data_IF_768364708205
#
_entry.id   IF_768364708205
#
_cell.length_a   1.000
_cell.length_b   1.000
_cell.length_c   1.000
_cell.angle_alpha   90.00
_cell.angle_beta   90.00
_cell.angle_gamma   90.00
#
_symmetry.space_group_name_H-M   'P 1'
#
loop_
_entity.id
_entity.type
_entity.pdbx_description
1 polymer ?
#
# COMPACT_ATOMS: atom_id res chain seq x y z
N UNK A 1 -7.91 12.88 -3.50
CA UNK A 1 -8.96 12.16 -4.13
C UNK A 1 -8.72 10.47 -4.06
N UNK A 2 -9.81 9.90 -3.80
CA UNK A 2 -9.47 8.72 -3.24
C UNK A 2 -10.47 7.63 -4.59
N UNK A 3 -9.19 7.27 -4.64
CA UNK A 3 -9.51 5.66 -5.83
C UNK A 3 -9.50 4.58 -5.54
N UNK A 4 -10.21 3.20 -4.99
CA UNK A 4 -10.48 2.26 -4.44
C UNK A 4 -10.74 2.29 -3.20
N UNK A 5 -12.30 2.17 -2.85
CA UNK A 5 -12.50 1.14 -1.51
C UNK A 5 -12.60 1.51 -0.11
N UNK A 6 -11.19 2.42 0.01
CA UNK A 6 -11.12 2.61 1.44
C UNK A 6 -12.02 3.25 1.91
N UNK A 7 -13.45 3.63 2.69
CA UNK A 7 -14.25 4.37 2.69
C UNK A 7 -13.06 5.37 3.83
N UNK A 8 -13.40 6.64 4.07
CA UNK A 8 -13.26 7.75 4.62
C UNK A 8 -14.26 7.56 5.71
N UNK A 9 -14.22 7.24 6.75
CA UNK A 9 -15.27 7.11 8.32
C UNK A 9 -14.31 7.45 9.51
N UNK A 10 -15.17 8.19 10.43
CA UNK A 10 -14.99 9.09 11.55
C UNK A 10 -13.55 8.82 12.02
N UNK A 11 -12.88 7.94 12.46
CA UNK A 11 -11.63 6.73 12.92
C UNK A 11 -10.89 6.38 12.50
N UNK A 12 -10.69 6.17 10.81
CA UNK A 12 -9.87 5.14 10.40
C UNK A 12 -9.20 6.61 9.03
N UNK A 13 -7.81 6.58 8.96
CA UNK A 13 -7.21 7.65 8.18
C UNK A 13 -6.44 6.55 7.41
N UNK A 14 -7.03 7.23 5.88
CA UNK A 14 -6.75 6.39 4.50
C UNK A 14 -5.19 6.10 4.17
N UNK A 15 -5.38 6.65 2.69
CA UNK A 15 -4.26 7.25 2.15
C UNK A 15 -3.96 8.79 2.49
N UNK A 16 -2.94 9.00 2.96
CA UNK A 16 -2.70 10.27 3.62
C UNK A 16 -1.61 10.83 2.11
N UNK A 17 -2.03 11.87 1.56
CA UNK A 17 -0.55 12.47 0.47
C UNK A 17 -0.01 13.15 1.64
N UNK A 18 1.38 13.53 1.09
CA UNK A 18 2.27 14.18 2.23
C UNK A 18 3.03 15.08 0.81
N UNK A 19 3.29 16.52 1.50
CA UNK A 19 3.91 17.83 0.18
C UNK A 19 5.05 17.15 -0.59
N UNK A 20 5.80 16.48 0.35
CA UNK A 20 7.56 15.97 -0.47
C UNK A 20 7.26 15.04 -1.63
N UNK A 21 5.93 14.49 -2.25
CA UNK A 21 5.70 13.92 -3.48
C UNK A 21 5.61 12.10 -3.12
N UNK A 22 5.49 11.88 -1.88
CA UNK A 22 4.89 10.59 -1.05
C UNK A 22 3.74 10.47 -0.40
N UNK A 23 3.03 9.09 -0.25
CA UNK A 23 2.12 8.79 0.93
C UNK A 23 2.21 8.28 1.50
N UNK A 24 1.44 8.59 3.04
CA UNK A 24 1.47 7.42 4.17
C UNK A 24 0.00 6.48 4.11
N UNK A 25 0.40 5.02 3.56
CA UNK A 25 -0.44 4.25 3.59
C UNK A 25 -0.84 3.20 4.95
N UNK A 26 -1.79 4.02 5.79
CA UNK A 26 -2.46 3.17 6.87
C UNK A 26 -1.92 1.87 6.93
N UNK A 27 -1.28 0.94 7.65
CA UNK A 27 -1.29 -0.20 7.61
C UNK A 27 -2.66 -1.03 8.10
N UNK A 28 -3.10 -1.95 7.29
CA UNK A 28 -4.34 -2.93 7.63
C UNK A 28 -4.76 -3.10 8.82
N UNK A 29 -5.19 -3.93 9.50
CA UNK A 29 -5.75 -5.10 10.51
C UNK A 29 -4.90 -6.31 10.15
N UNK A 30 -4.14 -7.32 11.07
CA UNK A 30 -3.34 -8.52 10.90
C UNK A 30 -4.18 -9.06 10.47
N UNK A 31 -4.10 -10.09 9.01
CA UNK A 31 -2.33 -10.51 8.65
C UNK A 31 -2.51 -9.32 7.19
N UNK A 32 -3.18 -8.30 6.75
CA UNK A 32 -3.44 -7.81 6.20
C UNK A 32 -1.98 -6.71 5.61
N UNK A 33 -2.27 -5.80 6.83
CA UNK A 33 -0.75 -4.83 6.89
C UNK A 33 0.37 -5.81 7.18
N UNK A 34 0.75 -6.42 8.29
CA UNK A 34 1.98 -7.02 8.24
C UNK A 34 2.88 -7.51 6.99
N UNK A 35 1.53 -8.59 6.22
CA UNK A 35 1.99 -8.70 4.03
C UNK A 35 2.37 -8.33 3.42
N UNK A 36 1.59 -6.87 3.55
CA UNK A 36 1.67 -5.73 2.74
C UNK A 36 3.47 -5.21 3.25
N UNK A 37 3.76 -4.96 4.22
CA UNK A 37 5.04 -4.60 4.77
C UNK A 37 5.87 -5.50 4.20
N UNK A 38 5.93 -7.04 5.18
CA UNK A 38 6.76 -8.19 4.57
C UNK A 38 7.33 -8.01 2.79
N UNK A 39 5.85 -7.75 2.29
CA UNK A 39 6.40 -7.34 0.69
C UNK A 39 7.11 -6.22 0.07
N UNK A 40 7.00 -5.14 0.57
CA UNK A 40 7.68 -3.79 0.64
C UNK A 40 9.07 -4.24 0.83
N UNK A 41 9.32 -4.76 2.52
CA UNK A 41 10.84 -5.34 2.69
C UNK A 41 11.32 -6.01 1.61
N UNK A 42 10.32 -6.99 1.41
CA UNK A 42 11.83 -8.15 0.59
C UNK A 42 12.05 -7.53 -0.82
N UNK A 43 10.86 -6.69 -1.55
CA UNK A 43 11.35 -6.28 -3.12
C UNK A 43 12.13 -5.47 -2.61
N UNK A 44 12.18 -4.14 -1.44
CA UNK A 44 13.41 -3.36 -1.52
C UNK A 44 14.45 -4.04 -0.54
N UNK A 45 14.24 -4.66 -0.26
CA UNK A 45 15.15 -4.89 0.88
C UNK A 45 17.20 -4.56 0.47
N UNK A 46 17.97 -3.70 0.94
CA UNK A 46 19.24 -3.25 0.76
C UNK A 46 20.06 -4.28 0.27
N UNK A 47 20.48 -5.45 0.28
CA UNK A 47 21.09 -6.66 0.06
C UNK A 47 20.46 -7.40 -1.65
N UNK A 48 19.26 -6.74 -1.89
CA UNK A 48 18.50 -7.89 -2.84
C UNK A 48 19.75 -7.84 -4.12
N UNK A 49 19.40 -8.95 -4.28
CA UNK A 49 20.22 -9.21 -5.86
C UNK A 49 19.35 -10.30 -6.87
N UNK A 50 18.29 -10.53 -6.41
CA UNK A 50 17.15 -11.08 -7.15
C UNK A 50 16.67 -10.17 -8.00
N UNK A 51 17.26 -10.82 -9.73
CA UNK A 51 17.29 -10.28 -10.97
C UNK A 51 15.51 -9.84 -11.31
N UNK A 52 14.71 -10.97 -10.70
CA UNK A 52 12.91 -11.07 -10.80
C UNK A 52 12.34 -9.51 -9.51
N UNK A 53 12.73 -9.22 -8.85
CA UNK A 53 12.61 -8.72 -7.82
C UNK A 53 13.03 -7.41 -8.19
N UNK A 54 14.43 -7.17 -8.47
CA UNK A 54 14.79 -5.90 -9.08
C UNK A 54 14.46 -5.15 -10.04
N UNK A 55 13.82 -6.23 -11.10
CA UNK A 55 12.48 -5.52 -12.53
C UNK A 55 11.14 -5.25 -11.77
N UNK A 56 10.83 -6.13 -10.68
CA UNK A 56 9.32 -5.44 -10.02
C UNK A 56 9.56 -4.11 -9.71
N UNK A 57 10.59 -3.88 -9.06
CA UNK A 57 10.89 -2.23 -8.04
C UNK A 57 10.44 -1.28 -9.56
N UNK A 58 10.22 -1.23 -11.31
CA UNK A 58 9.78 -0.48 -11.89
C UNK A 58 8.26 -0.49 -12.41
N UNK A 59 7.57 -1.68 -11.65
CA UNK A 59 6.02 -1.73 -11.45
C UNK A 59 5.55 -1.10 -10.59
N UNK A 60 6.79 -0.94 -8.99
CA UNK A 60 5.78 -0.57 -7.72
C UNK A 60 6.01 1.22 -7.79
N UNK A 61 4.90 1.65 -6.97
CA UNK A 61 5.58 2.80 -6.33
C UNK A 61 6.80 2.89 -5.37
N UNK A 62 7.77 3.47 -5.65
CA UNK A 62 9.39 3.88 -4.70
C UNK A 62 8.59 3.42 -2.94
N UNK A 63 9.76 2.87 -2.36
CA UNK A 63 9.34 1.96 -1.07
C UNK A 63 10.36 3.09 0.31
N UNK A 64 10.08 4.28 1.12
CA UNK A 64 10.77 4.95 1.64
C UNK A 64 10.90 4.10 2.96
N UNK A 65 10.17 3.46 3.34
CA UNK A 65 10.25 2.59 4.71
C UNK A 65 8.71 2.67 5.74
N UNK A 66 8.68 2.22 6.53
CA UNK A 66 7.96 2.33 7.63
C UNK A 66 7.98 3.81 8.11
N UNK A 67 6.90 4.35 8.36
CA UNK A 67 6.63 5.60 8.87
C UNK A 67 5.40 6.07 10.29
N UNK A 68 6.09 6.43 11.58
CA UNK A 68 5.26 6.95 12.49
C UNK A 68 5.00 8.23 12.92
N UNK A 69 3.94 8.88 13.02
CA UNK A 69 4.11 10.11 13.98
C UNK A 69 4.69 9.74 15.33
N UNK A 70 5.74 11.11 15.60
CA UNK A 70 6.56 11.26 16.98
C UNK A 70 5.62 11.05 17.85
N UNK A 71 4.42 11.48 17.78
CA UNK A 71 2.83 11.55 19.11
C UNK A 71 2.67 10.15 19.06
N UNK A 72 2.65 9.14 17.81
CA UNK A 72 1.62 8.28 18.14
C UNK A 72 2.56 7.06 17.38
N UNK A 73 3.25 6.34 17.79
CA UNK A 73 4.64 5.52 17.48
C UNK A 73 3.59 4.09 16.98
N UNK A 74 2.94 3.86 17.64
CA UNK A 74 2.26 2.53 17.23
C UNK A 74 0.95 2.97 16.09
N UNK A 75 0.91 3.96 15.22
CA UNK A 75 0.18 4.53 14.52
C UNK A 75 1.46 3.78 12.92
N UNK A 76 1.17 3.02 12.27
CA UNK A 76 2.43 2.81 11.28
C UNK A 76 1.89 2.56 10.09
N UNK A 77 2.64 3.33 9.15
CA UNK A 77 2.34 3.97 7.68
C UNK A 77 3.27 3.37 6.75
N UNK A 78 3.02 2.63 5.88
CA UNK A 78 4.05 2.61 4.40
C UNK A 78 4.18 3.81 3.74
N UNK A 79 5.18 4.28 3.55
CA UNK A 79 5.41 5.68 3.36
C UNK A 79 6.13 4.94 1.53
N UNK A 80 5.01 5.83 0.73
CA UNK A 80 5.44 5.53 -0.46
C UNK A 80 5.26 6.69 -1.53
N UNK A 81 5.95 6.39 -2.77
CA UNK A 81 6.13 7.09 -3.96
C UNK A 81 4.74 7.69 -4.04
N UNK A 82 4.19 9.22 -4.38
CA UNK A 82 2.96 9.26 -5.04
C UNK A 82 3.41 9.33 -6.44
N UNK A 83 2.92 8.01 -6.79
CA UNK A 83 2.60 8.02 -8.12
C UNK A 83 1.72 9.42 -9.33
N UNK A 84 1.46 9.97 -8.52
CA UNK A 84 0.12 11.09 -9.21
C UNK A 84 1.47 12.55 -9.27
N UNK A 85 2.02 12.63 -8.48
CA UNK A 85 2.57 13.96 -7.80
C UNK A 85 3.39 14.63 -8.85
N UNK A 86 3.61 14.22 -10.39
CA UNK A 86 4.18 14.81 -11.57
C UNK A 86 3.09 15.75 -12.37
N UNK A 87 1.68 14.39 -12.00
CA UNK A 87 0.77 15.51 -12.75
C UNK A 87 0.17 16.77 -12.60
N UNK A 88 -0.28 17.69 -13.48
CA UNK A 88 -0.93 18.76 -12.64
C UNK A 88 -2.59 18.98 -12.90
N UNK A 89 -3.01 17.80 -13.35
CA UNK A 89 -4.40 17.47 -13.56
C UNK A 89 -4.76 15.91 -13.54
N UNK A 90 -4.56 14.86 -12.45
CA UNK A 90 -4.21 13.67 -12.68
C UNK A 90 -5.31 12.85 -12.53
N UNK A 91 -5.86 12.18 -13.57
CA UNK A 91 -6.57 11.62 -14.07
C UNK A 91 -6.53 9.80 -13.29
N UNK A 92 -7.72 9.36 -12.50
CA UNK A 92 -7.12 8.37 -11.60
C UNK A 92 -8.49 7.13 -11.98
N UNK A 93 -7.55 5.73 -11.91
CA UNK A 93 -8.29 5.20 -12.13
C UNK A 93 -7.71 3.53 -11.55
N UNK A 94 -8.45 2.99 -10.55
CA UNK A 94 -7.66 1.93 -10.06
C UNK A 94 -8.29 0.46 -10.40
N UNK A 95 -7.92 -0.55 -11.03
CA UNK A 95 -8.81 -1.55 -11.60
C UNK A 95 -7.93 -3.03 -10.77
N UNK A 96 -8.93 -3.39 -9.90
CA UNK A 96 -8.42 -4.72 -9.17
C UNK A 96 -8.02 -6.20 -10.81
N UNK A 97 -6.96 -6.90 -10.21
CA UNK A 97 -6.49 -7.52 -11.42
C UNK A 97 -6.87 -9.11 -10.52
N UNK A 98 -7.22 -10.14 -11.68
CA UNK A 98 -7.25 -11.33 -11.20
C UNK A 98 -8.68 -12.20 -11.09
N UNK A 99 -8.80 -13.16 -11.33
CA UNK A 99 -10.07 -13.81 -11.32
C UNK A 99 -11.16 -14.18 -10.31
N UNK A 100 -9.84 -14.15 -9.37
CA UNK A 100 -10.40 -14.27 -7.61
C UNK A 100 -10.23 -13.28 -6.96
N UNK A 101 -10.79 -12.32 -6.48
CA UNK A 101 -10.66 -11.25 -5.56
C UNK A 101 -10.15 -11.94 -4.04
N UNK A 102 -10.42 -13.58 -3.75
CA UNK A 102 -9.84 -13.26 -2.22
C UNK A 102 -8.49 -14.65 -2.43
N UNK A 103 -7.82 -14.26 -1.40
CA UNK A 103 -6.51 -15.62 -1.08
C UNK A 103 -7.11 -16.60 -0.63
N UNK A 104 -5.61 -17.52 -0.81
CA UNK A 104 -5.84 -18.96 -0.53
C UNK A 104 -6.60 -19.27 0.92
N UNK A 105 -6.22 -18.55 1.68
CA UNK A 105 -6.76 -18.97 3.00
C UNK A 105 -7.89 -17.95 3.79
N UNK A 106 -8.66 -17.33 2.46
CA UNK A 106 -9.28 -16.72 2.86
C UNK A 106 -11.04 -17.51 3.44
N UNK A 107 -11.68 -17.05 4.21
CA UNK A 107 -12.79 -18.14 4.97
C UNK A 107 -13.92 -17.99 4.14
N UNK A 108 -14.86 -19.37 4.36
CA UNK A 108 -15.82 -19.51 3.59
C UNK A 108 -16.96 -18.28 3.70
N UNK A 109 -16.89 -17.14 4.61
CA UNK A 109 -17.81 -16.06 4.28
C UNK A 109 -16.86 -15.14 3.74
N UNK A 110 -15.51 -15.14 3.79
CA UNK A 110 -14.87 -13.85 2.75
C UNK A 110 -15.03 -14.33 1.45
N UNK A 111 -14.77 -15.67 0.94
CA UNK A 111 -15.03 -16.24 -0.45
C UNK A 111 -16.99 -15.68 -0.75
N UNK A 112 -17.56 -16.19 -0.20
CA UNK A 112 -19.38 -15.66 -0.51
C UNK A 112 -19.52 -14.30 -0.60
N UNK A 113 -18.53 -13.29 0.42
CA UNK A 113 -18.84 -11.88 0.32
C UNK A 113 -17.54 -11.45 -1.07
N UNK A 114 -17.29 -12.18 -1.99
CA UNK A 114 -16.23 -11.84 -3.04
C UNK A 114 -16.72 -12.10 -3.94
#
# INVERSE_FOLDING_TARGET
HQVAGHMYGKDKVGILQHPDGTVLKQLQPPPRGPRELEFYNMVYAADCTDGILLELRKYLPKYYGIWSPPTAPNDLYLKLEDVTHKFNKPCIMDVKIGRKSYDPFASSEKIKQQ
#
